data_IF_004752633598
#
_entry.id   IF_004752633598
#
_cell.length_a   1.000
_cell.length_b   1.000
_cell.length_c   1.000
_cell.angle_alpha   90.00
_cell.angle_beta   90.00
_cell.angle_gamma   90.00
#
_symmetry.space_group_name_H-M   'P 1'
#
loop_
_entity.id
_entity.type
_entity.pdbx_description
1 polymer ?
#
# COMPACT_ATOMS: atom_id res chain seq x y z
N UNK A 1 -31.71 18.75 -39.58
CA UNK A 1 -31.26 19.23 -38.40
C UNK A 1 -30.99 18.08 -37.32
N UNK A 2 -29.69 16.95 -37.55
CA UNK A 2 -29.25 15.90 -36.16
C UNK A 2 -28.80 16.79 -35.32
N UNK A 3 -28.75 17.29 -34.21
CA UNK A 3 -28.27 17.40 -33.22
C UNK A 3 -27.83 16.35 -32.62
N UNK A 4 -26.21 16.15 -32.72
CA UNK A 4 -25.06 15.24 -32.06
C UNK A 4 -25.26 15.60 -30.61
N UNK A 5 -25.78 15.09 -29.72
CA UNK A 5 -25.85 14.80 -28.60
C UNK A 5 -24.09 14.40 -27.46
N UNK A 6 -23.45 15.08 -27.71
CA UNK A 6 -21.91 14.88 -27.02
C UNK A 6 -22.58 14.66 -25.51
N UNK A 7 -22.74 13.20 -25.63
CA UNK A 7 -23.01 12.48 -24.15
C UNK A 7 -21.48 12.81 -23.36
N UNK A 8 -21.80 13.62 -22.43
CA UNK A 8 -20.94 14.04 -21.29
C UNK A 8 -20.78 12.73 -20.09
N UNK A 9 -19.80 12.12 -20.76
CA UNK A 9 -19.48 11.15 -19.58
C UNK A 9 -18.89 11.58 -18.30
N UNK A 10 -19.67 11.26 -17.38
CA UNK A 10 -19.34 11.49 -15.95
C UNK A 10 -17.67 11.03 -15.85
N UNK A 11 -16.80 11.88 -15.32
CA UNK A 11 -15.24 11.33 -15.73
C UNK A 11 -15.28 10.11 -14.43
N UNK A 12 -14.77 8.95 -14.91
CA UNK A 12 -14.82 7.67 -14.66
C UNK A 12 -13.73 8.50 -12.95
N UNK A 13 -14.60 7.57 -12.33
CA UNK A 13 -14.22 7.94 -11.18
C UNK A 13 -12.53 6.84 -10.75
N UNK A 14 -11.59 7.42 -11.13
CA UNK A 14 -10.27 7.08 -11.48
C UNK A 14 -9.69 6.06 -10.15
N UNK A 15 -10.58 5.83 -8.66
CA UNK A 15 -10.29 5.00 -7.90
C UNK A 15 -11.56 3.59 -8.35
N UNK A 16 -12.77 4.07 -8.99
CA UNK A 16 -13.16 2.46 -9.17
C UNK A 16 -12.41 2.02 -10.78
N UNK A 17 -11.53 2.86 -11.80
CA UNK A 17 -10.91 1.86 -12.54
C UNK A 17 -9.80 1.20 -11.78
N UNK A 18 -8.77 1.87 -10.97
CA UNK A 18 -7.92 1.15 -10.23
C UNK A 18 -8.48 0.03 -9.55
N UNK A 19 -9.70 0.08 -9.19
CA UNK A 19 -10.72 -0.99 -8.02
C UNK A 19 -10.74 -2.54 -9.04
N UNK A 20 -11.28 -2.10 -10.59
CA UNK A 20 -11.41 -2.85 -11.14
C UNK A 20 -10.48 -4.16 -11.55
N UNK A 21 -8.62 -3.79 -11.25
CA UNK A 21 -8.25 -4.70 -11.47
C UNK A 21 -8.09 -5.59 -10.23
N UNK A 22 -8.61 -5.03 -9.02
CA UNK A 22 -8.55 -5.96 -7.63
C UNK A 22 -9.82 -6.83 -7.65
N UNK A 23 -10.78 -6.82 -8.42
CA UNK A 23 -12.09 -7.87 -8.38
C UNK A 23 -12.20 -8.58 -8.18
N UNK A 24 -11.30 -9.61 -8.84
CA UNK A 24 -11.45 -11.40 -8.97
C UNK A 24 -10.16 -11.57 -7.53
N UNK A 25 -9.85 -10.84 -6.67
CA UNK A 25 -9.10 -11.23 -5.48
C UNK A 25 -10.09 -10.60 -3.80
N UNK A 26 -9.68 -12.15 -3.21
CA UNK A 26 -10.36 -12.15 -1.98
C UNK A 26 -9.42 -12.02 -0.50
N UNK A 27 -7.88 -12.59 -1.32
CA UNK A 27 -6.77 -12.45 -0.50
C UNK A 27 -5.83 -11.80 -1.05
N UNK A 28 -4.60 -10.92 -0.67
CA UNK A 28 -3.61 -10.69 -1.01
C UNK A 28 -2.16 -10.87 0.10
N UNK A 29 -1.03 -11.56 -0.39
CA UNK A 29 -0.10 -11.47 0.28
C UNK A 29 1.04 -10.90 -0.49
N UNK A 30 1.14 -9.95 0.39
CA UNK A 30 2.39 -8.35 0.12
C UNK A 30 3.62 -9.48 0.63
N UNK A 31 4.65 -10.01 -0.25
CA UNK A 31 5.80 -10.09 0.10
C UNK A 31 6.52 -9.40 -0.16
N UNK A 32 7.60 -8.60 1.04
CA UNK A 32 8.76 -7.72 0.44
C UNK A 32 10.18 -8.61 0.00
N UNK A 33 11.03 -8.57 -0.84
CA UNK A 33 11.75 -9.26 -1.30
C UNK A 33 13.06 -8.94 -1.22
N UNK A 34 13.72 -9.06 -0.57
CA UNK A 34 15.36 -8.50 0.10
C UNK A 34 16.30 -9.06 -1.26
N UNK A 35 16.78 -8.74 -2.14
CA UNK A 35 17.84 -9.17 -2.64
C UNK A 35 18.84 -9.51 -2.21
N UNK A 36 19.45 -10.63 -2.06
CA UNK A 36 20.62 -11.02 -0.81
C UNK A 36 21.89 -10.59 -1.73
N UNK A 37 22.25 -9.91 -2.80
CA UNK A 37 23.04 -9.46 -3.55
C UNK A 37 23.62 -8.13 -3.40
N UNK A 38 22.49 -7.53 -2.92
CA UNK A 38 22.64 -6.03 -2.96
C UNK A 38 23.07 -5.62 -1.50
N UNK A 39 22.72 -6.49 -0.07
CA UNK A 39 23.39 -6.47 0.71
C UNK A 39 25.26 -6.87 0.84
N UNK A 40 25.41 -7.36 -0.12
CA UNK A 40 26.88 -7.91 -0.16
C UNK A 40 27.79 -6.86 -0.94
N UNK A 41 26.86 -5.71 -1.48
CA UNK A 41 27.27 -4.94 -2.52
C UNK A 41 27.58 -3.47 -1.78
N UNK A 42 26.58 -3.61 -0.84
CA UNK A 42 27.01 -1.86 0.08
C UNK A 42 25.47 -1.00 -1.10
N UNK A 43 24.92 -1.03 -1.78
CA UNK A 43 24.73 0.04 -2.36
C UNK A 43 23.27 -0.48 -3.15
N UNK A 44 22.12 -0.28 -3.06
CA UNK A 44 21.11 0.37 -2.63
C UNK A 44 19.79 -0.65 -2.92
N UNK A 45 19.12 -1.01 -1.53
CA UNK A 45 18.13 -1.50 -1.22
C UNK A 45 17.12 -0.73 -1.35
N UNK A 46 16.43 -1.07 -2.56
CA UNK A 46 15.16 -0.73 -2.75
C UNK A 46 13.61 -1.40 -2.20
N UNK A 47 12.82 -0.95 -1.72
CA UNK A 47 11.46 -1.88 -1.33
C UNK A 47 11.08 -2.79 -3.00
N UNK A 48 11.24 -3.52 -2.69
CA UNK A 48 10.35 -4.24 -3.84
C UNK A 48 9.40 -5.48 -3.14
N UNK A 49 8.20 -5.42 -3.70
CA UNK A 49 7.27 -5.74 -3.23
C UNK A 49 6.36 -7.00 -4.21
N UNK A 50 6.13 -8.39 -4.12
CA UNK A 50 5.57 -9.09 -4.58
C UNK A 50 4.09 -9.40 -4.29
N UNK A 51 3.06 -9.23 -4.62
CA UNK A 51 1.57 -9.45 -4.58
C UNK A 51 1.11 -10.75 -5.09
N UNK A 52 1.03 -11.62 -4.37
CA UNK A 52 0.17 -12.50 -4.59
C UNK A 52 -1.08 -12.26 -4.31
N UNK A 53 -2.03 -12.82 -5.93
CA UNK A 53 -3.65 -13.38 -5.01
C UNK A 53 -3.60 -14.71 -4.91
N UNK A 54 -5.35 -15.08 -4.93
CA UNK A 54 -6.17 -16.38 -4.21
C UNK A 54 -5.15 -17.35 -4.88
N UNK A 55 -4.32 -17.63 -5.68
CA UNK A 55 -3.90 -18.68 -6.52
C UNK A 55 -2.53 -19.12 -7.12
N UNK A 56 -1.85 -17.92 -5.63
CA UNK A 56 -0.80 -17.85 -5.61
C UNK A 56 0.12 -17.35 -6.96
N UNK A 57 -0.49 -17.17 -8.01
CA UNK A 57 0.24 -16.43 -8.90
C UNK A 57 0.58 -14.85 -8.57
N UNK A 58 1.66 -14.28 -9.17
CA UNK A 58 2.01 -12.96 -8.77
C UNK A 58 0.77 -12.11 -9.80
N UNK A 59 -0.18 -11.18 -9.17
CA UNK A 59 -0.83 -10.16 -9.45
C UNK A 59 0.00 -9.04 -9.68
N UNK A 60 0.58 -8.60 -8.67
CA UNK A 60 1.34 -7.25 -9.21
C UNK A 60 2.46 -7.38 -8.14
N UNK A 61 3.24 -5.91 -8.90
CA UNK A 61 4.19 -5.68 -8.16
C UNK A 61 4.27 -4.76 -7.99
N UNK A 62 5.38 -4.17 -6.25
CA UNK A 62 5.68 -2.86 -6.01
C UNK A 62 7.07 -2.70 -5.82
N UNK A 63 7.40 -1.74 -6.88
CA UNK A 63 8.23 -0.99 -7.11
C UNK A 63 9.24 0.63 -6.35
N UNK A 64 9.40 0.33 -5.12
CA UNK A 64 9.78 2.18 -4.48
C UNK A 64 11.07 2.38 -5.70
N UNK A 65 10.80 4.01 -5.75
CA UNK A 65 11.57 5.06 -7.14
C UNK A 65 12.43 5.50 -5.54
N UNK A 66 14.21 5.25 -6.26
CA UNK A 66 14.60 6.04 -5.66
C UNK A 66 16.36 6.20 -6.22
N UNK A 67 16.93 6.04 -6.41
CA UNK A 67 18.80 5.97 -6.42
C UNK A 67 19.66 7.50 -6.13
N UNK A 68 20.56 6.28 -5.41
CA UNK A 68 22.27 7.19 -4.82
C UNK A 68 22.29 7.57 -3.51
N UNK A 69 23.26 8.62 -3.13
CA UNK A 69 23.23 8.42 -1.91
C UNK A 69 22.42 9.73 -1.05
N UNK A 70 21.59 10.19 -1.99
CA UNK A 70 20.66 11.07 -1.47
C UNK A 70 19.81 10.46 -0.95
N UNK A 71 19.03 9.42 -1.52
CA UNK A 71 18.28 8.55 -0.55
C UNK A 71 17.96 7.46 0.20
N UNK A 72 19.49 7.14 0.37
CA UNK A 72 20.69 6.61 1.75
C UNK A 72 20.88 7.45 2.74
N UNK A 73 20.70 8.97 2.65
CA UNK A 73 21.08 10.24 3.87
C UNK A 73 19.84 10.16 3.94
N UNK A 74 18.52 10.46 3.00
CA UNK A 74 17.32 10.19 3.74
C UNK A 74 16.68 8.72 4.63
N UNK A 75 16.73 8.38 3.94
CA UNK A 75 16.69 6.92 5.11
C UNK A 75 17.47 6.70 6.08
N UNK A 76 18.57 7.07 6.43
CA UNK A 76 19.83 7.18 7.75
C UNK A 76 18.95 8.50 8.72
N UNK A 77 18.69 9.75 7.90
CA UNK A 77 18.09 11.10 8.90
C UNK A 77 16.91 11.30 8.73
N UNK A 78 16.07 10.91 8.18
CA UNK A 78 14.42 10.61 7.99
C UNK A 78 13.72 9.67 8.76
N UNK A 79 14.72 8.23 8.66
CA UNK A 79 13.63 7.06 9.82
C UNK A 79 12.12 6.57 8.79
N UNK A 80 11.65 6.42 9.42
CA UNK A 80 10.32 6.02 8.85
C UNK A 80 9.44 7.77 8.26
N UNK A 81 10.29 8.69 9.02
CA UNK A 81 9.46 10.26 7.79
C UNK A 81 9.98 10.19 6.77
N UNK A 82 10.83 9.14 5.91
CA UNK A 82 11.23 9.64 4.64
C UNK A 82 9.77 9.26 3.40
N UNK A 83 10.32 10.59 2.42
CA UNK A 83 9.38 10.41 1.84
C UNK A 83 10.01 9.43 1.17
N UNK A 84 8.67 8.96 -0.20
CA UNK A 84 9.11 8.01 -1.23
C UNK A 84 7.72 7.93 -2.21
N UNK A 85 7.99 7.49 -3.45
CA UNK A 85 7.45 7.17 -4.47
C UNK A 85 7.06 5.99 -4.40
N UNK A 86 6.26 4.77 -4.96
CA UNK A 86 6.04 3.31 -5.33
C UNK A 86 5.47 3.66 -6.58
N UNK A 87 5.74 2.26 -7.29
CA UNK A 87 4.98 2.16 -8.68
C UNK A 87 4.11 0.72 -8.07
N UNK A 88 3.05 0.65 -8.63
CA UNK A 88 2.41 -0.47 -8.54
C UNK A 88 2.11 -1.46 -9.48
N UNK A 89 2.79 -2.13 -10.39
CA UNK A 89 2.17 -2.92 -11.72
C UNK A 89 1.43 -4.22 -11.66
N UNK A 90 0.39 -4.09 -12.51
CA UNK A 90 -0.06 -4.98 -12.74
C UNK A 90 0.37 -6.07 -13.59
N UNK A 91 0.95 -7.48 -12.82
CA UNK A 91 1.74 -8.38 -13.85
C UNK A 91 0.90 -9.00 -14.77
N UNK A 92 -0.63 -8.79 -14.74
CA UNK A 92 -1.24 -9.50 -15.69
C UNK A 92 -1.88 -8.71 -16.37
N UNK A 93 -1.11 -7.52 -16.71
CA UNK A 93 -1.58 -6.43 -17.58
C UNK A 93 -0.50 -6.21 -18.19
N UNK A 94 0.53 -6.20 -17.47
CA UNK A 94 1.78 -5.29 -17.79
C UNK A 94 1.44 -4.19 -18.24
N UNK A 95 1.02 -3.36 -17.28
CA UNK A 95 0.60 -2.07 -16.91
C UNK A 95 0.44 -1.22 -15.52
N UNK A 96 1.07 -0.21 -15.83
CA UNK A 96 0.80 0.48 -14.13
C UNK A 96 -0.61 0.79 -13.80
N UNK A 97 -0.76 -0.07 -12.44
CA UNK A 97 -1.91 0.46 -11.91
C UNK A 97 -1.69 1.18 -11.17
N UNK A 98 -1.12 1.75 -10.16
CA UNK A 98 -1.26 3.03 -9.47
C UNK A 98 0.47 3.29 -8.67
N UNK A 99 0.41 4.42 -8.97
CA UNK A 99 1.32 5.47 -8.34
C UNK A 99 1.35 5.73 -6.61
N UNK A 100 1.90 5.72 -5.86
CA UNK A 100 1.66 5.59 -4.23
C UNK A 100 3.52 6.87 -4.18
N UNK A 101 2.62 8.00 -3.29
CA UNK A 101 3.49 9.42 -3.19
C UNK A 101 3.49 9.22 -1.81
N UNK A 102 4.15 8.71 -0.92
CA UNK A 102 4.26 9.70 0.37
C UNK A 102 5.26 10.90 0.47
N UNK A 103 4.49 12.30 0.93
CA UNK A 103 5.08 13.45 1.45
C UNK A 103 5.84 13.04 2.21
N UNK A 104 6.92 13.83 3.01
CA UNK A 104 7.70 14.24 4.35
C UNK A 104 6.63 15.16 4.99
N UNK A 105 6.63 14.73 5.81
CA UNK A 105 5.38 15.19 7.22
C UNK A 105 6.26 15.15 8.56
N UNK A 106 6.56 15.94 9.42
CA UNK A 106 7.10 15.43 10.48
C UNK A 106 6.09 14.78 11.58
N UNK A 107 4.59 14.94 11.58
CA UNK A 107 3.74 13.58 12.54
C UNK A 107 2.95 13.01 12.11
N UNK A 108 2.16 13.20 11.02
CA UNK A 108 0.89 12.46 10.34
C UNK A 108 1.78 11.63 9.32
N UNK A 109 1.65 10.27 9.41
CA UNK A 109 2.13 10.20 7.72
C UNK A 109 1.16 10.23 6.98
N UNK A 110 1.47 10.32 5.99
CA UNK A 110 0.51 10.87 4.55
C UNK A 110 0.70 10.37 3.18
N UNK A 111 0.04 9.21 2.77
CA UNK A 111 -0.03 8.84 1.43
C UNK A 111 -0.76 8.74 -0.02
N UNK A 112 -0.37 9.94 -0.70
CA UNK A 112 -1.44 10.13 -1.83
C UNK A 112 -1.79 8.80 -2.85
N UNK A 113 -2.48 8.39 -3.56
CA UNK A 113 -2.75 7.16 -4.11
C UNK A 113 -3.31 7.85 -5.39
N UNK A 114 -2.06 7.67 -6.60
CA UNK A 114 -2.70 8.06 -8.22
C UNK A 114 -3.18 7.00 -9.15
N UNK A 115 -3.52 6.86 -9.59
CA UNK A 115 -3.69 5.98 -10.81
C UNK A 115 -2.79 5.97 -11.86
N UNK A 116 -3.03 4.80 -12.83
CA UNK A 116 -1.69 4.47 -13.81
C UNK A 116 -1.84 6.18 -14.70
N UNK A 117 -2.44 6.64 -14.55
CA UNK A 117 -2.66 8.38 -16.03
C UNK A 117 -1.81 8.86 -15.25
N UNK A 118 -1.62 9.08 -13.48
CA UNK A 118 -1.27 9.69 -12.76
C UNK A 118 -2.28 10.43 -12.28
N UNK A 119 -3.65 10.53 -12.26
CA UNK A 119 -4.35 10.81 -11.72
C UNK A 119 -4.57 10.88 -9.99
N UNK A 120 -4.97 11.90 -9.41
CA UNK A 120 -4.77 11.93 -7.75
C UNK A 120 -6.41 10.79 -7.85
N UNK A 121 -6.57 9.64 -7.07
CA UNK A 121 -7.24 8.92 -6.87
C UNK A 121 -7.91 9.07 -5.29
N UNK A 122 -6.98 8.88 -4.50
CA UNK A 122 -7.26 8.19 -3.25
C UNK A 122 -6.01 9.22 -2.27
N UNK A 123 -6.16 9.12 -0.97
CA UNK A 123 -5.16 9.68 -0.43
C UNK A 123 -5.54 8.74 1.41
N UNK A 124 -4.52 8.42 2.39
CA UNK A 124 -4.57 7.94 3.56
C UNK A 124 -3.57 8.66 4.48
N UNK A 125 -4.20 8.69 5.78
CA UNK A 125 -3.65 10.05 6.44
C UNK A 125 -3.98 9.42 7.93
N UNK A 126 -2.55 9.76 8.65
CA UNK A 126 -2.89 9.34 9.67
C UNK A 126 -3.64 10.28 10.93
N UNK A 127 -4.23 9.89 11.73
CA UNK A 127 -5.12 10.38 12.67
C UNK A 127 -4.13 10.73 14.00
N UNK A 128 -4.28 11.25 14.88
CA UNK A 128 -4.27 11.34 15.97
C UNK A 128 -5.17 10.39 17.29
N UNK A 129 -4.46 9.28 17.69
CA UNK A 129 -5.64 8.52 18.58
C UNK A 129 -5.05 7.99 19.88
N UNK A 130 -5.17 7.87 20.54
CA UNK A 130 -4.73 7.83 22.29
C UNK A 130 -4.15 6.37 22.71
N UNK A 131 -5.21 4.97 22.13
CA UNK A 131 -4.78 4.04 22.09
C UNK A 131 -4.99 2.92 20.73
N UNK A 132 -4.92 3.68 19.15
CA UNK A 132 -5.11 3.20 18.34
C UNK A 132 -4.23 3.94 17.15
N UNK A 133 -3.30 3.21 16.35
CA UNK A 133 -3.03 3.41 15.00
C UNK A 133 -4.32 3.96 13.71
N UNK A 134 -4.49 4.90 13.68
CA UNK A 134 -5.76 5.26 13.16
C UNK A 134 -5.51 6.07 11.55
N UNK A 135 -5.86 6.08 11.01
CA UNK A 135 -5.93 6.41 9.40
C UNK A 135 -7.12 6.62 8.15
N UNK A 136 -7.38 7.87 8.14
CA UNK A 136 -8.71 8.05 7.73
C UNK A 136 -8.50 8.39 5.77
N UNK A 137 -9.29 7.05 5.26
CA UNK A 137 -9.24 7.17 3.84
C UNK A 137 -9.91 8.32 2.77
N UNK A 138 -9.49 8.98 2.21
CA UNK A 138 -10.58 9.81 1.26
C UNK A 138 -10.20 9.61 0.00
N UNK A 139 -11.40 9.70 -0.53
CA UNK A 139 -10.94 9.69 -2.32
C UNK A 139 -10.63 11.05 -2.54
N UNK A 140 -10.51 11.21 -3.96
CA UNK A 140 -10.08 12.57 -4.50
C UNK A 140 -10.30 13.75 -4.20
N UNK A 141 -12.02 13.92 -4.33
CA UNK A 141 -12.60 15.11 -3.67
C UNK A 141 -12.84 15.46 -2.46
N UNK A 142 -11.79 14.73 -1.21
CA UNK A 142 -12.09 14.60 -0.24
C UNK A 142 -12.65 14.11 0.62
N UNK A 143 -13.70 13.41 0.51
CA UNK A 143 -14.58 12.67 1.16
C UNK A 143 -14.40 11.02 1.74
N UNK A 144 -14.33 11.22 3.34
CA UNK A 144 -14.38 10.00 3.54
C UNK A 144 -14.63 8.79 3.21
N UNK A 145 -13.66 7.89 2.55
CA UNK A 145 -14.18 6.01 2.61
C UNK A 145 -14.47 5.83 3.82
N UNK A 146 -13.67 5.77 4.61
CA UNK A 146 -13.41 4.84 5.51
C UNK A 146 -12.19 4.79 6.86
N UNK A 147 -11.77 4.68 7.55
CA UNK A 147 -10.86 4.07 8.11
C UNK A 147 -10.19 2.51 8.46
N UNK A 148 -8.53 3.14 8.56
CA UNK A 148 -7.42 1.71 9.00
C UNK A 148 -7.19 2.11 10.24
N UNK A 149 -7.64 0.85 10.78
CA UNK A 149 -7.34 1.05 12.54
C UNK A 149 -6.65 -0.05 12.66
N UNK A 150 -5.30 0.47 13.64
CA UNK A 150 -4.42 -1.09 14.07
C UNK A 150 -4.52 -0.74 15.82
N UNK A 151 -5.50 -1.75 16.69
CA UNK A 151 -5.61 -1.61 18.19
C UNK A 151 -4.19 -1.32 18.51
N UNK A 152 -3.87 -0.83 19.74
CA UNK A 152 -2.73 -0.92 20.14
C UNK A 152 -1.69 -1.98 21.07
N UNK A 153 -2.59 -2.87 21.21
CA UNK A 153 -2.76 -4.21 22.32
C UNK A 153 -2.34 -5.30 21.16
N UNK A 154 -3.10 -4.90 19.21
CA UNK A 154 -2.83 -6.06 18.20
C UNK A 154 -1.74 -5.23 17.08
N UNK A 155 -0.28 -5.10 17.69
CA UNK A 155 0.59 -4.44 16.92
C UNK A 155 0.62 -4.55 15.46
N UNK A 156 -0.09 -5.60 15.32
CA UNK A 156 0.78 -6.51 13.82
C UNK A 156 -0.89 -6.39 12.86
N UNK A 157 -1.72 -6.22 13.36
CA UNK A 157 -2.90 -6.22 12.88
C UNK A 157 -3.84 -4.80 12.52
N UNK A 158 -4.24 -4.79 11.42
CA UNK A 158 -5.11 -3.24 10.54
C UNK A 158 -6.34 -4.07 10.39
N UNK A 159 -7.42 -3.19 11.21
CA UNK A 159 -8.91 -3.15 10.20
C UNK A 159 -9.35 -2.26 9.47
N UNK A 160 -9.58 -2.83 8.07
CA UNK A 160 -10.13 -2.09 7.41
C UNK A 160 -11.88 -1.53 7.66
N UNK A 161 -12.51 -0.66 7.30
CA UNK A 161 -13.74 -0.15 8.32
C UNK A 161 -14.48 0.62 7.13
N UNK A 162 -16.16 0.62 7.36
CA UNK A 162 -16.52 1.50 6.33
C UNK A 162 -17.54 1.60 6.82
N UNK A 163 -18.14 2.72 7.17
CA UNK A 163 -19.46 3.17 8.28
C UNK A 163 -19.67 2.38 9.36
N UNK A 164 -18.40 2.17 10.23
CA UNK A 164 -18.33 1.17 11.73
C UNK A 164 -18.23 -0.19 10.95
N UNK A 165 -18.48 -0.57 9.65
CA UNK A 165 -18.42 -2.40 9.59
C UNK A 165 -16.60 -2.38 9.14
N UNK A 166 -16.47 -3.51 9.63
CA UNK A 166 -14.59 -4.12 9.09
C UNK A 166 -15.42 -4.86 8.10
N UNK A 167 -14.67 -4.39 7.42
CA UNK A 167 -14.80 -5.20 5.66
C UNK A 167 -13.28 -5.58 5.53
N UNK A 168 -12.57 -6.12 5.92
CA UNK A 168 -11.31 -6.94 6.09
C UNK A 168 -9.79 -6.57 7.00
N UNK A 169 -9.24 -7.06 6.57
CA UNK A 169 -7.76 -6.90 7.95
C UNK A 169 -6.41 -7.01 6.91
N UNK A 170 -5.55 -6.23 7.43
CA UNK A 170 -3.81 -6.11 6.71
C UNK A 170 -2.97 -7.17 8.55
N UNK A 171 -2.92 -8.25 8.09
CA UNK A 171 -2.17 -8.58 9.24
C UNK A 171 -0.41 -8.79 8.81
N UNK A 172 0.33 -8.30 9.34
CA UNK A 172 1.41 -8.90 9.34
C UNK A 172 2.16 -9.86 10.01
N UNK A 173 2.81 -11.16 9.27
CA UNK A 173 3.41 -12.59 9.41
C UNK A 173 4.51 -12.41 9.77
N UNK A 174 5.11 -12.73 10.49
CA UNK A 174 6.35 -13.22 10.67
C UNK A 174 6.49 -14.34 9.84
N UNK A 175 7.91 -14.55 9.52
CA UNK A 175 8.54 -15.55 8.89
C UNK A 175 9.03 -16.52 10.13
N UNK A 176 8.17 -17.35 10.37
CA UNK A 176 8.14 -18.32 11.39
C UNK A 176 10.03 -18.32 12.23
N UNK A 177 9.57 -18.88 13.74
CA UNK A 177 10.45 -19.38 14.56
C UNK A 177 11.39 -21.03 13.91
N UNK A 178 10.82 -21.16 12.75
CA UNK A 178 11.24 -22.63 12.46
C UNK A 178 12.44 -22.33 11.79
N UNK A 179 13.78 -22.26 12.17
CA UNK A 179 14.96 -22.80 11.23
C UNK A 179 15.45 -22.82 10.49
N UNK A 180 15.30 -21.92 9.70
CA UNK A 180 15.34 -21.88 7.77
C UNK A 180 15.80 -20.22 8.02
N UNK A 181 16.74 -19.68 8.38
CA UNK A 181 17.31 -18.73 8.59
C UNK A 181 17.96 -18.50 7.49
N UNK A 182 17.11 -16.93 6.50
CA UNK A 182 18.02 -16.68 5.30
C UNK A 182 16.93 -15.75 5.05
N UNK A 183 15.57 -15.63 4.97
CA UNK A 183 14.10 -14.83 4.58
C UNK A 183 13.31 -13.91 5.55
N UNK A 184 14.32 -13.02 6.18
CA UNK A 184 13.44 -11.67 7.33
C UNK A 184 12.88 -11.04 5.97
N UNK A 185 11.59 -11.52 5.70
CA UNK A 185 11.38 -11.07 4.31
C UNK A 185 9.61 -10.42 5.08
N UNK A 186 9.18 -9.44 5.72
CA UNK A 186 7.95 -8.97 6.23
C UNK A 186 6.99 -9.38 5.12
N UNK A 187 5.92 -9.86 5.50
CA UNK A 187 4.77 -10.47 4.83
C UNK A 187 3.55 -9.57 5.39
N UNK A 188 2.40 -9.33 4.42
CA UNK A 188 1.49 -9.39 5.13
C UNK A 188 0.17 -9.76 4.43
N UNK A 189 -0.62 -9.84 4.91
CA UNK A 189 -1.58 -10.96 4.77
C UNK A 189 -2.81 -10.16 4.55
N UNK A 190 -3.36 -9.92 3.54
CA UNK A 190 -4.46 -8.60 3.59
C UNK A 190 -5.90 -9.86 3.37
N UNK A 191 -7.06 -9.98 4.06
CA UNK A 191 -8.29 -10.94 4.25
C UNK A 191 -9.30 -9.66 4.01
N UNK A 192 -10.11 -9.71 2.63
CA UNK A 192 -11.80 -9.37 2.45
C UNK A 192 -12.67 -10.03 3.19
N UNK A 193 -13.62 -9.17 3.11
CA UNK A 193 -15.03 -9.76 3.42
C UNK A 193 -15.75 -9.93 2.31
N UNK A 194 -16.62 -10.87 1.64
CA UNK A 194 -16.70 -11.79 0.60
C UNK A 194 -17.72 -10.42 -0.18
N UNK A 195 -17.93 -9.34 -0.15
CA UNK A 195 -18.63 -7.96 -0.37
C UNK A 195 -18.47 -7.07 -0.50
N UNK A 196 -16.33 -7.35 0.21
CA UNK A 196 -15.73 -5.85 -0.40
C UNK A 196 -15.57 -5.23 -1.25
N UNK A 197 -15.78 -3.94 -1.50
CA UNK A 197 -15.50 -3.42 -2.84
C UNK A 197 -14.40 -3.31 -3.14
N UNK A 198 -13.76 -3.37 -4.76
CA UNK A 198 -12.65 -3.64 -5.16
C UNK A 198 -11.84 -2.54 -4.86
N UNK A 199 -12.25 -1.39 -5.15
CA UNK A 199 -11.54 -0.33 -4.45
C UNK A 199 -10.67 -0.55 -2.89
N UNK A 200 -11.13 -0.90 -2.31
CA UNK A 200 -10.65 -1.29 -0.88
C UNK A 200 -9.96 -1.99 -0.74
N UNK A 201 -9.95 -2.96 -2.09
CA UNK A 201 -8.45 -3.93 -2.22
C UNK A 201 -7.12 -3.31 -2.76
N UNK A 202 -7.33 -2.53 -3.69
CA UNK A 202 -6.53 -1.27 -3.91
C UNK A 202 -5.94 -0.55 -2.96
N UNK A 203 -6.79 -0.02 -1.92
CA UNK A 203 -6.45 0.66 -1.16
C UNK A 203 -5.75 0.15 0.31
N UNK A 204 -6.12 -1.22 0.38
CA UNK A 204 -5.28 -2.27 1.28
C UNK A 204 -4.17 -2.50 1.16
N UNK A 205 -3.50 -3.14 -0.38
CA UNK A 205 -2.35 -2.71 -0.88
C UNK A 205 -2.01 -1.43 -1.04
N UNK A 206 -2.26 -0.62 -1.03
CA UNK A 206 -1.29 0.80 -0.91
C UNK A 206 -0.98 1.20 0.70
N UNK A 207 -1.90 0.29 1.50
CA UNK A 207 -2.07 1.36 2.71
C UNK A 207 -1.15 -0.30 3.62
N UNK A 208 -1.18 -1.61 3.12
CA UNK A 208 -0.09 -2.17 3.36
C UNK A 208 1.66 -2.09 3.35
N UNK A 209 1.64 -1.31 1.99
CA UNK A 209 2.99 -0.80 1.66
C UNK A 209 3.38 0.66 3.06
N UNK A 210 2.62 1.64 3.07
CA UNK A 210 2.52 2.91 3.72
C UNK A 210 3.04 2.20 5.22
N UNK A 211 2.36 1.17 5.96
CA UNK A 211 2.45 0.40 7.21
C UNK A 211 3.61 -0.07 7.67
N UNK A 212 4.37 -0.90 6.29
CA UNK A 212 5.36 -1.80 6.27
C UNK A 212 6.76 -0.54 6.69
N UNK A 213 6.83 0.76 5.73
CA UNK A 213 7.93 1.78 5.88
C UNK A 213 7.23 2.66 7.25
N UNK A 214 6.22 2.61 8.09
CA UNK A 214 5.74 3.81 9.00
C UNK A 214 6.24 3.15 10.22
N UNK A 215 5.30 1.35 10.30
CA UNK A 215 6.05 0.79 11.72
C UNK A 215 6.67 -0.28 11.53
N UNK A 216 7.37 -0.62 10.44
CA UNK A 216 8.28 -2.01 10.29
C UNK A 216 9.61 -2.03 10.26
N UNK A 217 9.99 -0.62 9.20
CA UNK A 217 11.35 -0.63 8.71
C UNK A 217 11.95 -0.51 9.58
N UNK A 218 11.90 0.37 10.80
CA UNK A 218 12.40 0.51 11.90
C UNK A 218 13.47 -0.73 12.78
N UNK A 219 12.33 -1.89 12.60
CA UNK A 219 12.45 -2.92 13.48
C UNK A 219 13.89 -3.68 12.70
N UNK A 220 14.31 -3.20 11.23
CA UNK A 220 15.72 -4.20 10.91
C UNK A 220 16.78 -3.39 10.98
N UNK A 221 17.05 -1.59 11.42
CA UNK A 221 17.96 -1.25 11.29
C UNK A 221 18.45 -0.92 12.84
N UNK A 222 17.82 -2.07 14.22
CA UNK A 222 18.42 -1.76 15.52
C UNK A 222 18.77 -3.09 15.51
#
# INVERSE_FOLDING_TARGET
MMQSGIAYREPENGLAVVGQRFTDLQTLTVKQRKNWWELLVNFEAKNRYVVLGNRMGAAFEVEEQGEGLGELLKRLFLGTARPFTAYVTDMRRDSLAMRLHRRWRWFFPYLDVHDGDDRPVASLEARWAWFQRRYTVRDAQGNELGEIIGPFFRPWTFELTVGGRVIGHIKKKWSGLLKEAFTDADNFEVEFAADTDPRWKALALAASVLLDVVHFERAKNG
#
